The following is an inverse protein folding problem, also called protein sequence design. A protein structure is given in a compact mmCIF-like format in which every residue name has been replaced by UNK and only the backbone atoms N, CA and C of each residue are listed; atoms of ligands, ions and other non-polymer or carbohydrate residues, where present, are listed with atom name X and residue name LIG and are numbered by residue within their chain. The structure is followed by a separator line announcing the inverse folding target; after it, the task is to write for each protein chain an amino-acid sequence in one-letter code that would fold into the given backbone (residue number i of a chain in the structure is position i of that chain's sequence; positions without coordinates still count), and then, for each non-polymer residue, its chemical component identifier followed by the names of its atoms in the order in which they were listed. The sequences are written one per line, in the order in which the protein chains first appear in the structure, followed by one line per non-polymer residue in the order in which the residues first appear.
data_IF_041893219707
#
_entry.id   IF_041893219707
#
_cell.length_a   1.000
_cell.length_b   1.000
_cell.length_c   1.000
_cell.angle_alpha   90.00
_cell.angle_beta   90.00
_cell.angle_gamma   90.00
#
_symmetry.space_group_name_H-M   'P 1'
#
loop_
_entity.id
_entity.type
_entity.pdbx_description
1 polymer ?
#
# COMPACT_ATOMS: atom_id res chain seq x y z
N UNK A 1 -10.06 -5.61 29.92
CA UNK A 1 -10.36 -6.19 29.05
C UNK A 1 -9.21 -6.10 27.88
N UNK A 2 -8.58 -6.87 27.86
CA UNK A 2 -6.85 -6.74 26.37
C UNK A 2 -7.90 -7.83 25.81
N UNK A 3 -8.35 -7.33 24.68
CA UNK A 3 -8.78 -7.69 23.39
C UNK A 3 -7.46 -8.51 23.18
N UNK A 4 -7.64 -9.76 22.73
CA UNK A 4 -6.50 -10.38 21.48
C UNK A 4 -6.66 -9.74 20.67
N UNK A 5 -5.70 -8.97 20.31
CA UNK A 5 -5.85 -8.15 18.61
C UNK A 5 -5.35 -9.32 17.90
N UNK A 6 -6.27 -9.54 16.92
CA UNK A 6 -5.84 -10.97 16.09
C UNK A 6 -5.47 -10.03 15.03
N UNK A 7 -4.01 -9.87 15.09
CA UNK A 7 -2.78 -9.84 13.87
C UNK A 7 -3.45 -10.53 12.75
N UNK A 8 -3.78 -9.83 11.30
CA UNK A 8 -4.18 -10.34 10.26
C UNK A 8 -2.76 -9.75 9.25
N UNK A 9 -2.65 -11.29 8.77
CA UNK A 9 -1.66 -10.64 7.74
C UNK A 9 -2.17 -10.16 6.51
N UNK A 10 -1.67 -8.68 5.36
CA UNK A 10 -1.98 -8.03 4.93
C UNK A 10 -1.16 -8.76 3.73
N UNK A 11 -1.53 -8.58 2.32
CA UNK A 11 -0.76 -8.72 1.18
C UNK A 11 -0.85 -7.39 0.58
N UNK A 12 1.02 -7.02 0.13
CA UNK A 12 1.28 -5.85 0.20
C UNK A 12 1.70 -5.49 -1.52
N UNK A 13 1.37 -4.93 -2.30
CA UNK A 13 2.18 -4.91 -3.56
C UNK A 13 2.97 -3.28 -3.44
N UNK A 14 4.22 -2.84 -3.34
CA UNK A 14 4.92 -2.00 -3.80
C UNK A 14 5.50 -2.18 -5.24
N UNK A 15 5.51 -0.53 -5.34
CA UNK A 15 6.10 -0.12 -6.85
C UNK A 15 7.26 0.98 -5.99
N UNK A 16 8.15 0.55 -6.81
CA UNK A 16 9.64 1.71 -6.17
C UNK A 16 9.89 2.26 -7.77
N UNK A 17 10.92 3.28 -7.72
CA UNK A 17 11.03 4.49 -8.56
C UNK A 17 12.19 4.18 -9.24
N UNK A 18 12.27 2.81 -9.97
CA UNK A 18 13.49 1.66 -10.21
C UNK A 18 14.24 2.63 -11.40
N UNK A 19 13.25 3.01 -12.40
CA UNK A 19 13.81 3.26 -13.59
C UNK A 19 12.30 4.54 -14.36
N UNK A 20 12.70 5.18 -15.19
CA UNK A 20 11.84 5.84 -16.38
C UNK A 20 11.21 5.12 -17.26
N UNK A 21 11.87 3.50 -17.02
CA UNK A 21 11.03 2.71 -18.13
C UNK A 21 10.93 1.20 -17.32
N UNK A 22 11.12 1.18 -16.38
CA UNK A 22 10.99 -0.07 -15.51
C UNK A 22 10.35 0.20 -13.65
N UNK A 23 9.01 0.52 -13.55
CA UNK A 23 8.97 0.55 -12.00
C UNK A 23 9.01 -1.31 -11.45
N UNK A 24 10.05 -1.18 -10.79
CA UNK A 24 10.14 -2.73 -10.25
C UNK A 24 8.97 -3.19 -8.81
N UNK A 25 8.24 -3.77 -9.44
CA UNK A 25 7.32 -3.82 -8.25
C UNK A 25 7.83 -5.24 -7.45
N UNK A 26 7.33 -4.58 -6.24
CA UNK A 26 7.70 -6.28 -5.08
C UNK A 26 6.55 -5.80 -4.19
N UNK A 27 6.19 -7.63 -3.59
CA UNK A 27 5.46 -8.16 -3.50
C UNK A 27 6.12 -8.52 -2.08
N UNK A 28 4.94 -8.41 -0.91
CA UNK A 28 5.07 -8.83 0.39
C UNK A 28 4.07 -8.99 1.20
N UNK A 29 3.99 -10.14 2.57
CA UNK A 29 3.06 -9.98 3.34
C UNK A 29 3.40 -9.63 4.57
N UNK A 30 2.46 -8.74 5.70
CA UNK A 30 2.66 -7.36 6.60
C UNK A 30 1.63 -7.60 7.21
N UNK A 31 2.54 -8.32 8.70
CA UNK A 31 1.54 -8.33 9.53
C UNK A 31 0.50 -7.20 10.30
N UNK A 32 -0.38 -6.68 10.61
CA UNK A 32 -0.81 -5.64 11.25
C UNK A 32 -2.40 -5.61 11.94
N UNK A 33 -2.95 -4.94 12.56
CA UNK A 33 -3.71 -4.91 13.33
C UNK A 33 -5.03 -4.42 12.34
N UNK A 34 -4.38 -3.44 11.49
CA UNK A 34 -5.46 -2.69 10.86
C UNK A 34 -4.52 -2.49 9.56
N UNK A 35 -5.24 -1.91 8.02
CA UNK A 35 -4.60 -2.56 6.76
C UNK A 35 -3.77 -1.13 6.66
N UNK A 36 -4.19 0.36 7.32
CA UNK A 36 -3.28 1.18 8.29
C UNK A 36 -1.95 1.17 8.93
N UNK A 37 -1.76 0.01 9.82
CA UNK A 37 -0.80 -0.38 10.13
C UNK A 37 -0.01 -1.44 9.72
N UNK A 38 -0.09 -2.23 8.71
CA UNK A 38 0.16 -2.52 7.93
C UNK A 38 1.07 -1.67 6.89
N UNK A 39 0.25 -1.04 6.14
CA UNK A 39 0.75 0.24 5.51
C UNK A 39 1.62 0.59 6.15
N UNK A 40 1.52 1.29 7.70
CA UNK A 40 2.92 2.16 7.76
C UNK A 40 3.85 1.35 8.15
N UNK A 41 4.18 0.11 8.37
CA UNK A 41 4.87 -0.67 8.51
C UNK A 41 5.86 -1.06 7.22
N UNK A 42 5.24 -1.24 6.29
CA UNK A 42 5.46 -1.17 5.16
C UNK A 42 6.19 0.05 4.38
N UNK A 43 5.75 1.31 4.57
CA UNK A 43 6.56 2.71 4.12
C UNK A 43 7.57 2.25 5.45
N UNK A 44 7.67 2.19 6.59
CA UNK A 44 8.93 2.64 7.71
C UNK A 44 10.06 1.53 7.86
N UNK A 45 9.37 0.47 6.81
CA UNK A 45 10.58 -0.91 6.87
C UNK A 45 11.26 -0.72 4.77
N UNK A 46 10.47 0.18 4.11
CA UNK A 46 11.03 0.24 3.54
C UNK A 46 12.27 0.80 2.86
N UNK A 47 13.52 -0.45 2.81
CA UNK A 47 15.33 0.36 2.21
C UNK A 47 15.37 0.48 1.23
N UNK A 48 14.40 0.14 0.05
CA UNK A 48 15.13 0.49 -1.68
C UNK A 48 15.75 1.88 -1.72
N UNK A 49 16.92 1.44 -2.17
CA UNK A 49 17.37 2.84 -2.63
C UNK A 49 16.95 4.02 -3.60
N UNK A 50 15.80 3.54 -4.14
CA UNK A 50 15.37 4.37 -5.15
C UNK A 50 14.28 4.87 -4.64
N UNK A 51 14.20 4.69 -3.22
CA UNK A 51 12.61 5.05 -2.58
C UNK A 51 11.23 4.49 -2.53
N UNK A 52 10.48 4.37 -1.68
CA UNK A 52 8.67 4.16 -2.27
C UNK A 52 8.21 4.60 -3.07
N UNK A 53 7.38 4.41 -4.30
CA UNK A 53 6.93 5.21 -5.09
C UNK A 53 5.13 4.78 -4.28
N UNK A 54 5.02 3.81 -4.85
CA UNK A 54 3.54 3.35 -4.59
C UNK A 54 3.42 2.46 -3.38
N UNK A 55 2.57 1.79 -2.83
CA UNK A 55 2.19 0.48 -2.01
C UNK A 55 0.56 0.30 -1.78
N UNK A 56 0.19 -0.90 -2.04
CA UNK A 56 -1.54 -1.15 -1.89
C UNK A 56 -1.37 -2.41 -1.01
N UNK A 57 -2.54 -1.92 -0.21
CA UNK A 57 -2.84 -3.25 0.79
C UNK A 57 -3.95 -3.75 0.19
N UNK A 58 -4.07 -5.09 0.32
CA UNK A 58 -4.89 -6.32 0.24
C UNK A 58 -5.23 -7.16 0.91
N UNK A 59 -6.31 -7.02 1.15
CA UNK A 59 -6.50 -8.96 2.15
C UNK A 59 -5.72 -9.74 1.65
N UNK A 60 -5.82 -10.25 0.69
CA UNK A 60 -4.69 -11.20 0.34
C UNK A 60 -4.17 -11.65 -1.41
N UNK A 61 -3.30 -11.84 -1.45
CA UNK A 61 -2.83 -12.27 -2.85
C UNK A 61 -3.68 -12.62 -3.65
N UNK A 62 -5.06 -13.37 -3.59
CA UNK A 62 -6.07 -13.57 -4.31
C UNK A 62 -6.92 -12.78 -4.69
N UNK A 63 -6.74 -11.23 -3.43
CA UNK A 63 -7.97 -10.28 -3.92
C UNK A 63 -6.74 -9.62 -4.89
N UNK A 64 -5.48 -9.64 -5.24
CA UNK A 64 -4.77 -8.87 -6.52
C UNK A 64 -5.33 -10.17 -7.72
N UNK A 65 -5.23 -11.33 -7.52
CA UNK A 65 -5.44 -12.02 -8.48
C UNK A 65 -6.66 -12.19 -9.41
N UNK A 66 -7.57 -11.50 -8.46
CA UNK A 66 -9.00 -11.27 -9.07
C UNK A 66 -9.35 -9.72 -9.34
N UNK A 67 -8.43 -9.15 -9.31
CA UNK A 67 -8.47 -7.71 -9.87
C UNK A 67 -9.20 -6.96 -8.27
N UNK A 68 -9.59 -7.31 -7.57
CA UNK A 68 -10.32 -6.58 -6.43
C UNK A 68 -9.50 -5.38 -5.80
N UNK A 69 -10.39 -4.03 -5.51
CA UNK A 69 -10.02 -2.96 -4.85
C UNK A 69 -9.06 -3.22 -4.07
N UNK A 70 -8.03 -2.61 -3.37
CA UNK A 70 -7.34 -2.69 -2.77
C UNK A 70 -8.05 -2.16 -1.27
N UNK A 71 -7.63 -2.36 -0.25
CA UNK A 71 -8.19 -1.90 1.34
C UNK A 71 -7.56 -0.39 1.62
N UNK A 72 -6.07 -0.32 1.10
CA UNK A 72 -5.28 0.91 1.40
C UNK A 72 -4.47 1.16 0.39
N UNK A 73 -4.39 2.27 0.24
CA UNK A 73 -3.58 2.94 -1.28
C UNK A 73 -2.48 4.14 -0.47
N UNK A 74 -0.94 4.26 -0.76
CA UNK A 74 0.08 5.25 -0.67
C UNK A 74 0.71 5.41 -1.79
N UNK A 75 0.97 6.53 -2.14
CA UNK A 75 1.38 7.24 -3.33
C UNK A 75 2.47 7.89 -2.97
N UNK A 76 3.44 8.31 -3.01
CA UNK A 76 4.58 9.17 -2.81
C UNK A 76 4.06 10.89 -3.97
N UNK A 77 4.45 11.90 -3.63
CA UNK A 77 3.96 13.09 -4.02
C UNK A 77 4.77 13.30 -5.80
N UNK A 78 5.72 12.51 -6.21
CA UNK A 78 5.83 12.14 -7.14
C UNK A 78 5.25 12.02 -8.04
N UNK A 79 4.58 10.65 -7.63
CA UNK A 79 2.85 9.64 -7.88
C UNK A 79 2.06 10.46 -8.43
N UNK A 80 1.92 11.20 -7.49
CA UNK A 80 0.64 12.22 -7.20
C UNK A 80 0.61 13.40 -8.14
N UNK A 81 1.61 14.13 -8.68
CA UNK A 81 1.97 14.97 -10.06
C UNK A 81 1.54 14.48 -11.55
N UNK A 82 2.00 13.17 -11.38
CA UNK A 82 1.53 12.24 -12.73
C UNK A 82 0.41 12.33 -13.08
N UNK A 83 -0.61 12.15 -12.28
CA UNK A 83 -2.11 11.97 -11.87
C UNK A 83 -2.43 13.48 -11.81
N UNK A 84 -3.27 14.15 -12.81
CA UNK A 84 -3.66 15.67 -12.68
C UNK A 84 -4.45 15.40 -10.97
N UNK A 85 -4.30 15.10 -10.18
CA UNK A 85 -5.14 14.82 -8.60
C UNK A 85 -4.84 15.70 -7.36
N UNK A 86 -5.67 16.41 -7.31
CA UNK A 86 -5.06 17.10 -6.29
C UNK A 86 -5.64 16.65 -5.15
N UNK A 87 -4.45 15.70 -4.18
CA UNK A 87 -4.93 15.72 -2.64
C UNK A 87 -3.41 14.99 -2.40
N UNK A 88 -2.62 16.17 -1.91
CA UNK A 88 -1.31 15.32 -1.26
C UNK A 88 -1.82 14.47 0.22
N UNK A 89 -0.78 13.41 0.06
CA UNK A 89 -0.28 13.17 1.33
C UNK A 89 -1.44 12.62 2.58
N UNK A 90 -2.50 11.87 2.06
CA UNK A 90 -4.01 11.56 2.48
C UNK A 90 -3.93 9.81 2.34
N UNK A 91 -4.20 9.28 3.56
CA UNK A 91 -4.58 8.01 4.00
C UNK A 91 -5.39 7.85 2.53
N UNK A 92 -5.88 7.40 2.03
CA UNK A 92 -7.07 6.88 1.62
C UNK A 92 -8.73 5.95 2.21
N UNK A 93 -9.16 6.03 3.28
CA UNK A 93 -9.78 5.12 4.08
C UNK A 93 -11.13 5.11 2.98
N UNK A 94 -11.69 3.50 2.22
CA UNK A 94 -12.62 2.85 1.69
C UNK A 94 -13.30 4.01 1.37
N UNK A 95 -13.53 3.96 -0.31
CA UNK A 95 -14.58 4.70 -1.57
C UNK A 95 -15.69 3.46 -0.96
N UNK A 96 -16.65 3.78 0.07
CA UNK A 96 -17.47 3.12 -0.23
C UNK A 96 -18.63 3.75 -0.72
N UNK A 97 -19.24 3.30 -2.12
CA UNK A 97 -20.09 4.60 -2.62
C UNK A 97 -21.24 3.73 -2.70
N UNK A 98 -22.07 4.49 -1.98
CA UNK A 98 -23.77 3.61 -1.94
C UNK A 98 -24.29 3.97 -3.03
#
# INVERSE_FOLDING_TARGET
MSKGERMREYYVVTNSFAAPFFSDTGELFVCGDTPGDALKKTIDDYTHPRGLFAAAIYEDANAVAKGHAPLMRWQSNAAAKKKGDPKQGGFLPGEVHR
#
